data_IF_095612641361
#
_entry.id   IF_095612641361
#
_cell.length_a   1.000
_cell.length_b   1.000
_cell.length_c   1.000
_cell.angle_alpha   90.00
_cell.angle_beta   90.00
_cell.angle_gamma   90.00
#
_symmetry.space_group_name_H-M   'P 1'
#
loop_
_entity.id
_entity.type
_entity.pdbx_description
1 polymer ?
#
# COMPACT_ATOMS: atom_id res chain seq x y z
N UNK A 1 53.85 19.22 -25.81
CA UNK A 1 53.54 18.57 -24.72
C UNK A 1 52.89 18.91 -23.74
N UNK A 2 51.93 18.47 -23.06
CA UNK A 2 51.01 18.95 -22.15
C UNK A 2 50.51 17.52 -21.51
N UNK A 3 50.96 17.45 -20.66
CA UNK A 3 50.01 16.22 -19.79
C UNK A 3 48.53 16.64 -19.46
N UNK A 4 47.79 15.99 -20.00
CA UNK A 4 46.08 16.47 -19.56
C UNK A 4 45.79 15.82 -17.70
N UNK A 5 45.58 15.81 -17.06
CA UNK A 5 45.82 15.34 -15.54
C UNK A 5 44.15 14.44 -15.44
N UNK A 6 44.04 13.68 -15.56
CA UNK A 6 42.93 12.48 -15.73
C UNK A 6 42.37 12.32 -14.19
N UNK A 7 41.57 13.06 -13.79
CA UNK A 7 40.93 13.37 -12.34
C UNK A 7 39.54 12.21 -12.63
N UNK A 8 40.28 10.85 -12.69
CA UNK A 8 38.83 9.70 -12.38
C UNK A 8 38.33 9.48 -11.08
N UNK A 9 36.92 10.43 -11.02
CA UNK A 9 35.60 10.16 -10.40
C UNK A 9 35.48 9.11 -9.77
N UNK A 10 36.22 8.22 -8.91
CA UNK A 10 35.35 6.61 -8.46
C UNK A 10 34.23 7.20 -8.33
N UNK A 11 33.16 6.80 -8.80
CA UNK A 11 31.67 6.63 -8.32
C UNK A 11 31.32 5.61 -7.82
N UNK A 12 31.98 5.50 -6.19
CA UNK A 12 31.95 4.57 -5.63
C UNK A 12 29.76 4.39 -5.50
N UNK A 13 29.80 3.72 -6.36
CA UNK A 13 28.18 3.23 -6.03
C UNK A 13 27.85 2.51 -5.17
N UNK A 14 27.59 3.27 -3.94
CA UNK A 14 27.17 2.11 -2.63
C UNK A 14 25.69 1.35 -3.17
N UNK A 15 25.83 0.46 -3.37
CA UNK A 15 24.50 -0.07 -3.91
C UNK A 15 23.52 -0.41 -2.56
N UNK A 16 22.51 0.77 -2.74
CA UNK A 16 21.41 0.55 -1.66
C UNK A 16 20.64 -0.11 -2.11
N UNK A 17 20.77 -1.18 -1.26
CA UNK A 17 19.59 -2.20 -1.05
C UNK A 17 18.21 -1.77 -0.93
N UNK A 18 17.59 -1.34 -2.11
CA UNK A 18 16.58 -1.08 -2.30
C UNK A 18 15.42 -2.67 -1.95
N UNK A 19 14.97 -2.30 -0.03
CA UNK A 19 14.04 -3.37 0.21
C UNK A 19 13.01 -3.38 -0.14
N UNK A 20 12.60 -4.07 -0.41
CA UNK A 20 11.19 -4.37 -1.18
C UNK A 20 10.21 -5.18 0.20
N UNK A 21 9.02 -4.33 0.23
CA UNK A 21 8.19 -5.42 1.38
C UNK A 21 7.95 -6.67 1.03
N UNK A 22 7.89 -7.58 1.82
CA UNK A 22 7.90 -7.27 3.43
C UNK A 22 9.48 -6.88 3.88
N UNK A 23 9.19 -6.43 4.91
CA UNK A 23 10.88 -6.37 5.85
C UNK A 23 10.57 -7.89 6.61
N UNK A 24 12.30 -8.70 6.62
CA UNK A 24 12.24 -9.40 7.50
C UNK A 24 13.48 -8.52 8.84
N UNK A 25 12.92 -8.71 9.79
CA UNK A 25 13.55 -7.53 10.91
C UNK A 25 14.19 -8.93 11.79
N UNK A 26 14.86 -8.63 12.66
CA UNK A 26 15.91 -9.57 13.85
C UNK A 26 16.12 -8.14 14.59
N UNK A 27 15.91 -8.89 16.13
CA UNK A 27 16.37 -8.51 17.12
C UNK A 27 18.29 -8.32 17.15
N UNK A 28 18.61 -6.80 17.31
CA UNK A 28 19.97 -6.53 17.65
C UNK A 28 20.50 -6.39 18.84
N UNK A 29 21.85 -7.10 19.42
CA UNK A 29 22.12 -6.96 20.26
C UNK A 29 21.44 -7.53 21.57
N UNK A 30 20.47 -8.63 21.66
CA UNK A 30 20.26 -9.55 22.16
C UNK A 30 20.87 -11.04 22.41
N UNK A 31 20.91 -11.18 23.83
CA UNK A 31 21.19 -13.09 23.99
C UNK A 31 20.92 -13.72 23.50
N UNK A 32 19.00 -14.10 23.15
CA UNK A 32 18.50 -14.76 22.38
C UNK A 32 17.58 -13.62 21.22
N UNK A 33 18.45 -14.11 19.68
CA UNK A 33 18.18 -13.35 18.76
C UNK A 33 15.92 -13.71 18.43
N UNK A 34 15.69 -12.90 18.16
CA UNK A 34 14.60 -12.73 17.39
C UNK A 34 13.61 -12.29 16.14
N UNK A 35 13.13 -12.96 15.10
CA UNK A 35 12.93 -13.02 13.85
C UNK A 35 11.18 -12.53 13.61
N UNK A 36 11.06 -11.45 12.69
CA UNK A 36 9.81 -11.51 12.23
C UNK A 36 9.64 -10.81 10.90
N UNK A 37 8.72 -10.94 10.04
CA UNK A 37 8.03 -10.53 9.32
C UNK A 37 7.01 -9.53 9.46
N UNK A 38 7.13 -7.87 8.34
CA UNK A 38 6.76 -6.93 8.53
C UNK A 38 6.16 -6.77 7.39
N UNK A 39 4.81 -6.82 7.32
CA UNK A 39 3.96 -6.25 6.15
C UNK A 39 3.12 -5.59 6.82
N UNK A 40 3.01 -4.18 5.80
CA UNK A 40 2.08 -3.25 5.75
C UNK A 40 1.84 -2.43 4.66
N UNK A 41 0.83 -1.94 4.31
CA UNK A 41 0.38 -1.02 3.02
C UNK A 41 0.26 0.00 3.10
N UNK A 42 0.06 1.06 2.28
CA UNK A 42 -0.12 2.31 2.01
C UNK A 42 -0.53 3.23 3.75
N UNK A 43 0.53 3.72 3.74
CA UNK A 43 0.03 5.16 5.01
C UNK A 43 0.40 3.85 6.29
N UNK A 44 0.85 2.86 6.73
CA UNK A 44 1.17 1.44 7.51
C UNK A 44 -0.55 0.66 8.20
N UNK A 45 -1.68 1.16 6.53
CA UNK A 45 -2.59 0.21 6.89
C UNK A 45 -2.59 -1.15 6.58
N UNK A 46 -3.81 -2.27 7.07
CA UNK A 46 -3.26 -3.46 7.03
C UNK A 46 -2.44 -4.50 7.15
N UNK A 47 -1.59 -3.89 8.49
CA UNK A 47 -0.21 -4.19 8.74
C UNK A 47 -0.33 -5.51 9.38
N UNK A 48 0.76 -6.23 9.63
CA UNK A 48 0.75 -6.95 10.38
C UNK A 48 1.90 -7.46 10.75
N UNK A 49 2.73 -8.45 11.75
CA UNK A 49 3.92 -9.20 12.21
C UNK A 49 3.72 -10.47 12.31
N UNK A 50 4.62 -11.16 11.65
CA UNK A 50 4.94 -13.24 11.96
C UNK A 50 6.03 -13.43 12.34
N UNK A 51 6.30 -13.82 13.73
CA UNK A 51 7.36 -14.25 14.04
C UNK A 51 7.57 -15.65 13.21
N UNK A 52 9.49 -15.88 13.30
CA UNK A 52 9.69 -17.02 12.58
C UNK A 52 9.60 -18.21 13.19
N UNK A 53 9.00 -19.50 11.97
CA UNK A 53 8.64 -20.54 13.09
C UNK A 53 7.27 -20.22 13.83
N UNK A 54 6.31 -19.13 13.64
CA UNK A 54 4.90 -19.27 14.17
C UNK A 54 4.26 -19.07 12.84
N UNK A 55 3.20 -19.94 12.80
CA UNK A 55 2.03 -19.52 11.59
C UNK A 55 0.51 -18.48 11.80
N UNK A 56 1.13 -18.26 13.42
CA UNK A 56 0.27 -16.96 13.96
C UNK A 56 0.42 -15.63 13.44
N UNK A 57 -0.41 -14.68 13.24
CA UNK A 57 0.27 -13.06 12.76
C UNK A 57 -0.75 -12.34 13.67
N UNK A 58 0.05 -11.22 13.95
CA UNK A 58 -0.61 -10.44 14.87
C UNK A 58 -0.55 -9.05 14.55
N UNK A 59 -1.97 -8.76 14.46
CA UNK A 59 -2.40 -7.63 13.97
C UNK A 59 -1.68 -6.40 14.35
N UNK A 60 -1.39 -5.66 13.66
CA UNK A 60 -0.82 -3.98 13.67
C UNK A 60 -1.69 -2.71 13.86
N UNK A 61 -1.94 -2.22 14.47
CA UNK A 61 -2.76 -1.31 14.74
C UNK A 61 -1.98 0.43 14.15
N UNK A 62 -2.52 1.07 13.19
CA UNK A 62 -1.73 2.22 12.83
C UNK A 62 -2.29 3.05 14.48
N UNK A 63 -1.28 3.50 14.75
CA UNK A 63 -1.21 4.58 16.12
C UNK A 63 -0.62 6.27 15.40
N UNK A 64 0.34 6.05 14.84
CA UNK A 64 0.33 7.37 13.84
C UNK A 64 1.15 6.98 12.37
N UNK A 65 1.07 8.23 11.68
CA UNK A 65 1.50 7.97 10.21
C UNK A 65 2.09 9.54 10.10
N UNK A 66 3.01 9.83 10.09
CA UNK A 66 3.65 10.69 9.68
C UNK A 66 4.49 11.03 8.34
N UNK A 67 4.80 12.22 7.86
CA UNK A 67 4.97 12.47 6.56
C UNK A 67 5.85 13.89 6.91
N UNK A 68 7.13 13.91 6.99
CA UNK A 68 7.97 15.31 7.14
C UNK A 68 8.62 15.11 5.73
N UNK A 69 8.21 16.61 5.63
CA UNK A 69 8.24 17.57 4.51
C UNK A 69 9.31 18.56 4.45
N UNK A 70 9.94 19.15 5.99
CA UNK A 70 10.01 20.30 5.71
C UNK A 70 11.68 20.86 5.94
N UNK A 71 11.92 21.74 5.01
CA UNK A 71 13.26 21.87 4.93
C UNK A 71 13.99 21.57 3.91
N UNK A 72 13.56 20.75 2.45
CA UNK A 72 13.65 20.08 1.84
C UNK A 72 14.21 20.40 0.62
N UNK A 73 15.10 20.33 -0.51
CA UNK A 73 14.92 20.80 -1.83
C UNK A 73 14.45 20.52 -3.05
N UNK A 74 14.31 20.76 -3.64
CA UNK A 74 13.35 20.10 -4.79
C UNK A 74 13.84 18.81 -5.12
N UNK A 75 12.89 17.95 -5.33
CA UNK A 75 13.61 16.61 -5.34
C UNK A 75 14.15 15.32 -4.43
N UNK A 76 14.57 16.11 -3.30
CA UNK A 76 14.69 15.42 -1.73
C UNK A 76 13.59 14.75 -1.26
N UNK A 77 13.83 12.98 -1.28
CA UNK A 77 12.76 12.26 -0.89
C UNK A 77 11.77 12.20 0.76
N UNK A 78 10.82 12.70 0.75
CA UNK A 78 10.04 12.59 1.98
C UNK A 78 10.21 11.42 2.88
N UNK A 79 10.07 12.15 4.17
CA UNK A 79 10.95 10.92 5.65
C UNK A 79 9.31 10.14 5.91
N UNK A 80 9.18 9.12 6.13
CA UNK A 80 8.11 8.67 6.49
C UNK A 80 7.91 8.06 7.91
N UNK A 81 7.52 8.06 9.17
CA UNK A 81 7.54 7.77 10.39
C UNK A 81 6.00 7.14 10.50
N UNK A 82 6.32 5.90 10.91
CA UNK A 82 5.10 4.54 11.20
C UNK A 82 5.46 4.56 13.03
N UNK A 83 4.06 4.74 13.26
CA UNK A 83 3.54 4.06 15.00
C UNK A 83 2.90 3.16 14.43
N UNK A 84 2.83 1.60 15.13
CA UNK A 84 1.89 0.82 14.85
C UNK A 84 2.01 0.23 16.44
N UNK A 85 0.55 0.09 17.08
CA UNK A 85 0.22 -0.53 18.01
C UNK A 85 0.07 -2.20 17.72
N UNK A 86 1.14 -3.09 18.54
CA UNK A 86 0.94 -4.90 18.42
C UNK A 86 -0.32 -5.18 19.21
N UNK A 87 -1.29 -5.82 18.77
CA UNK A 87 -2.82 -6.24 19.46
C UNK A 87 -2.54 -7.44 19.76
N UNK A 88 -2.96 -8.01 20.86
CA UNK A 88 -3.08 -9.27 21.11
C UNK A 88 -4.54 -9.40 21.63
N UNK A 89 -5.21 -10.18 21.51
CA UNK A 89 -6.48 -10.58 22.36
C UNK A 89 -7.29 -9.11 22.32
N UNK A 90 -7.08 -8.03 21.55
CA UNK A 90 -7.76 -6.32 21.39
C UNK A 90 -6.72 -5.42 22.72
N UNK A 91 -5.96 -5.98 23.02
CA UNK A 91 -4.98 -5.48 24.16
C UNK A 91 -3.94 -4.96 23.24
N UNK A 92 -2.87 -3.62 23.27
CA UNK A 92 -1.94 -3.45 23.23
C UNK A 92 -1.05 -3.83 24.09
N UNK A 93 -0.26 -4.71 23.62
CA UNK A 93 0.89 -5.99 23.48
C UNK A 93 2.40 -4.97 23.52
N UNK A 94 2.36 -4.48 22.64
CA UNK A 94 3.50 -3.39 22.37
C UNK A 94 3.35 -2.55 21.26
N UNK A 95 4.75 -1.46 20.44
CA UNK A 95 4.56 -0.86 19.62
C UNK A 95 5.77 -0.73 18.80
N UNK A 96 5.49 -0.74 17.13
CA UNK A 96 6.80 -0.44 16.75
C UNK A 96 6.63 0.67 16.03
N UNK A 97 8.17 0.98 15.50
CA UNK A 97 8.29 2.46 15.32
C UNK A 97 9.56 2.26 14.26
N UNK A 98 9.01 2.91 12.87
CA UNK A 98 9.73 3.25 11.78
C UNK A 98 9.82 4.05 11.37
N UNK A 99 10.83 3.91 10.09
CA UNK A 99 11.30 5.35 9.90
C UNK A 99 11.83 5.36 8.44
N UNK A 100 10.95 5.85 7.43
CA UNK A 100 11.26 5.55 6.18
C UNK A 100 12.02 6.53 5.33
N UNK A 101 12.73 6.42 4.53
CA UNK A 101 13.33 7.41 3.54
C UNK A 101 13.43 6.15 2.08
N UNK A 102 12.26 7.10 0.83
CA UNK A 102 12.18 6.01 -0.39
C UNK A 102 12.00 5.11 0.05
N UNK A 103 12.69 3.61 -0.13
CA UNK A 103 12.49 2.03 0.50
C UNK A 103 13.35 2.05 0.97
N UNK A 104 13.89 2.73 1.88
CA UNK A 104 15.13 2.40 3.14
C UNK A 104 14.66 2.69 4.39
N UNK A 105 14.26 1.14 5.21
CA UNK A 105 13.81 1.57 6.78
C UNK A 105 14.99 1.56 7.55
N UNK A 106 14.70 2.66 8.60
CA UNK A 106 15.69 2.36 9.19
C UNK A 106 15.23 2.87 10.88
N UNK A 107 15.99 3.30 12.08
CA UNK A 107 15.36 3.57 13.61
C UNK A 107 13.82 2.82 13.92
N UNK A 108 14.13 1.28 13.47
CA UNK A 108 13.04 0.25 13.64
C UNK A 108 13.41 -0.23 15.38
N UNK A 109 12.18 0.00 15.45
CA UNK A 109 12.23 -0.69 17.03
C UNK A 109 11.32 -1.24 17.36
N UNK A 110 10.86 -1.44 18.37
CA UNK A 110 9.82 -2.08 18.96
C UNK A 110 10.11 -2.09 20.36
N UNK A 111 8.39 -2.11 21.26
CA UNK A 111 8.58 -1.60 22.63
C UNK A 111 7.58 -2.59 23.31
N UNK A 112 7.56 -2.98 24.57
CA UNK A 112 6.73 -4.28 24.86
C UNK A 112 6.16 -3.52 26.11
N UNK A 113 5.19 -3.87 25.63
CA UNK A 113 4.21 -2.92 26.79
C UNK A 113 4.05 -3.62 27.95
N UNK A 114 4.53 -4.62 28.58
CA UNK A 114 4.52 -5.65 29.82
C UNK A 114 5.67 -4.40 30.86
N UNK A 115 6.91 -4.33 30.50
CA UNK A 115 7.89 -3.61 31.10
C UNK A 115 8.67 -2.96 30.45
N UNK A 116 8.21 -1.83 29.39
CA UNK A 116 8.63 -1.32 28.34
C UNK A 116 10.32 -1.28 28.07
N UNK A 117 10.10 -2.43 28.02
CA UNK A 117 11.89 -2.71 27.53
C UNK A 117 11.38 -2.60 25.96
N UNK A 118 12.54 -2.09 25.36
CA UNK A 118 12.94 -1.63 24.00
C UNK A 118 13.90 -2.02 23.58
N UNK A 119 13.46 -3.07 22.22
CA UNK A 119 14.54 -3.75 21.12
C UNK A 119 14.77 -2.83 20.07
N UNK A 120 15.93 -2.97 19.27
CA UNK A 120 16.21 -2.86 18.64
C UNK A 120 16.00 -3.31 17.57
N UNK A 121 15.73 -3.68 16.50
CA UNK A 121 15.62 -4.22 15.49
C UNK A 121 16.28 -3.80 13.85
N UNK A 122 16.95 -4.71 13.16
CA UNK A 122 17.94 -4.75 12.13
C UNK A 122 17.11 -5.56 10.97
N UNK A 123 17.58 -5.17 9.96
CA UNK A 123 16.79 -5.60 8.29
C UNK A 123 17.83 -6.70 8.29
N UNK A 124 16.97 -7.71 7.75
CA UNK A 124 18.04 -9.05 7.37
C UNK A 124 18.56 -8.99 6.15
N UNK A 125 20.02 -8.82 6.24
CA UNK A 125 20.36 -8.53 4.88
C UNK A 125 20.26 -10.06 3.65
N UNK A 126 20.01 -9.85 2.22
CA UNK A 126 20.23 -11.04 1.87
C UNK A 126 18.91 -12.24 1.46
N UNK A 127 17.61 -11.93 2.17
CA UNK A 127 16.76 -12.73 2.00
C UNK A 127 15.83 -11.84 0.61
N UNK A 128 15.79 -13.40 -0.12
CA UNK A 128 15.22 -13.00 -2.02
C UNK A 128 13.86 -12.99 -1.56
N UNK A 129 13.01 -11.54 -1.75
CA UNK A 129 11.56 -11.40 -1.73
C UNK A 129 10.98 -12.15 -3.21
N UNK A 130 10.05 -13.07 -2.27
CA UNK A 130 9.44 -13.91 -3.59
C UNK A 130 8.25 -13.34 -4.21
N UNK A 131 7.75 -12.27 -4.14
CA UNK A 131 6.91 -11.05 -5.05
C UNK A 131 5.85 -11.05 -4.37
N UNK A 132 5.27 -11.86 -3.05
CA UNK A 132 3.97 -11.82 -2.48
C UNK A 132 4.21 -11.06 -1.34
N UNK A 133 3.47 -10.08 -1.61
CA UNK A 133 3.08 -9.17 -0.51
C UNK A 133 1.26 -9.86 -0.14
N UNK A 134 1.44 -9.09 1.52
CA UNK A 134 0.34 -9.84 2.34
C UNK A 134 -0.57 -8.19 3.19
N UNK A 135 -1.66 -8.17 3.11
CA UNK A 135 -2.51 -7.20 4.16
C UNK A 135 -2.92 -8.05 5.16
N UNK A 136 -3.28 -7.61 6.33
CA UNK A 136 -4.53 -7.96 7.49
C UNK A 136 -5.63 -6.98 7.66
N UNK A 137 -7.00 -7.08 6.76
CA UNK A 137 -8.13 -6.26 6.80
C UNK A 137 -9.46 -6.83 7.58
N UNK A 138 -9.89 -6.47 8.54
CA UNK A 138 -10.80 -7.24 8.55
C UNK A 138 -10.97 -9.00 9.17
N UNK A 139 -9.39 -8.47 9.75
CA UNK A 139 -9.32 -10.48 10.11
C UNK A 139 -8.88 -11.22 8.76
N UNK A 140 -9.28 -10.39 7.32
CA UNK A 140 -8.81 -11.91 6.15
C UNK A 140 -7.91 -11.13 6.05
N UNK A 141 -6.63 -11.83 5.77
CA UNK A 141 -5.39 -12.17 5.06
C UNK A 141 -5.70 -12.23 3.45
N UNK A 142 -4.90 -10.67 3.24
CA UNK A 142 -4.89 -10.44 1.74
C UNK A 142 -3.71 -10.86 1.30
N UNK A 143 -3.12 -11.31 -0.05
CA UNK A 143 -1.73 -12.11 -0.56
C UNK A 143 -2.28 -11.88 -1.82
N UNK A 144 -1.12 -11.16 -2.67
CA UNK A 144 -1.10 -10.44 -3.91
C UNK A 144 0.31 -10.55 -4.63
N UNK A 145 0.46 -10.13 -5.47
CA UNK A 145 1.43 -9.84 -6.03
C UNK A 145 1.64 -8.39 -6.79
N UNK A 146 2.82 -7.63 -6.98
CA UNK A 146 2.82 -6.10 -7.35
C UNK A 146 3.23 -6.07 -8.85
N UNK A 147 4.19 -7.21 -9.01
CA UNK A 147 4.88 -7.30 -10.60
C UNK A 147 4.63 -8.29 -11.29
N UNK A 148 4.42 -9.53 -10.75
CA UNK A 148 4.43 -10.59 -11.00
C UNK A 148 3.61 -11.32 -11.12
N UNK A 149 2.62 -12.13 -11.60
CA UNK A 149 1.41 -13.02 -11.12
C UNK A 149 0.31 -12.45 -11.07
N UNK A 150 -0.99 -12.45 -11.38
CA UNK A 150 -2.19 -12.23 -11.60
C UNK A 150 -2.76 -12.20 -10.14
N UNK A 151 -2.68 -13.07 -9.66
CA UNK A 151 -3.39 -13.96 -8.14
C UNK A 151 -3.23 -13.39 -7.19
N UNK A 152 -4.96 -12.68 -7.12
CA UNK A 152 -4.98 -12.19 -5.46
C UNK A 152 -5.63 -13.41 -4.79
N UNK A 153 -5.74 -13.31 -3.35
CA UNK A 153 -5.67 -14.54 -2.61
C UNK A 153 -6.73 -13.96 -1.29
N UNK A 154 -7.73 -13.93 -1.15
CA UNK A 154 -8.05 -13.39 0.26
C UNK A 154 -8.57 -15.12 1.38
N UNK A 155 -7.83 -14.98 2.37
CA UNK A 155 -8.15 -16.21 3.01
C UNK A 155 -8.52 -15.55 4.56
N UNK A 156 -9.97 -16.01 5.02
CA UNK A 156 -11.11 -15.32 5.78
C UNK A 156 -11.05 -16.18 7.00
N UNK A 157 -11.39 -14.99 8.71
CA UNK A 157 -11.06 -16.14 9.86
C UNK A 157 -12.63 -17.70 9.98
N UNK A 158 -13.18 -17.38 9.11
CA UNK A 158 -14.06 -18.62 8.83
C UNK A 158 -13.29 -19.64 8.14
N UNK A 159 -11.99 -20.05 7.94
CA UNK A 159 -10.99 -20.78 6.71
C UNK A 159 -11.88 -20.51 5.67
N UNK A 160 -12.67 -19.90 5.22
CA UNK A 160 -13.28 -20.04 3.33
C UNK A 160 -11.88 -18.67 3.00
N UNK A 161 -11.61 -19.40 1.35
CA UNK A 161 -10.83 -18.60 0.48
C UNK A 161 -11.56 -18.46 -0.69
N UNK A 162 -10.91 -17.22 -1.07
CA UNK A 162 -11.29 -16.70 -2.07
C UNK A 162 -10.17 -16.42 -3.12
N UNK A 163 -10.10 -16.77 -4.82
CA UNK A 163 -8.90 -16.43 -5.22
C UNK A 163 -9.27 -15.40 -6.45
N UNK A 164 -8.95 -14.24 -7.00
CA UNK A 164 -9.25 -13.67 -8.03
C UNK A 164 -8.03 -13.22 -8.92
N UNK A 165 -8.65 -13.27 -10.49
CA UNK A 165 -7.10 -12.91 -10.97
C UNK A 165 -7.22 -11.00 -11.40
N UNK A 166 -6.25 -10.06 -11.02
CA UNK A 166 -6.26 -9.21 -11.17
C UNK A 166 -5.62 -9.00 -12.78
N UNK A 167 -5.96 -7.64 -13.06
CA UNK A 167 -5.23 -6.81 -14.46
C UNK A 167 -3.30 -7.41 -14.39
N UNK A 168 -2.81 -7.83 -15.28
CA UNK A 168 -1.68 -7.94 -15.66
C UNK A 168 -1.35 -6.60 -16.28
N UNK A 169 0.10 -5.68 -15.31
CA UNK A 169 0.40 -4.71 -16.16
C UNK A 169 0.60 -5.14 -17.59
N UNK A 170 0.47 -4.71 -18.53
CA UNK A 170 1.11 -5.06 -20.05
C UNK A 170 2.69 -5.04 -20.35
N UNK A 171 3.32 -4.01 -19.61
CA UNK A 171 4.53 -4.15 -19.53
C UNK A 171 5.50 -4.39 -18.28
N UNK A 172 6.37 -5.08 -18.20
CA UNK A 172 7.03 -5.42 -17.23
C UNK A 172 8.18 -4.52 -16.36
N UNK A 173 7.59 -3.23 -16.61
CA UNK A 173 8.48 -2.26 -16.08
C UNK A 173 7.22 -1.41 -15.06
N UNK A 174 6.14 -1.93 -15.16
CA UNK A 174 5.09 -1.30 -14.64
C UNK A 174 4.73 -2.16 -13.44
N UNK A 175 4.86 -1.81 -12.48
CA UNK A 175 3.91 -2.07 -11.36
C UNK A 175 3.00 -2.30 -10.77
N UNK A 176 1.89 -3.04 -10.61
CA UNK A 176 0.74 -2.82 -10.14
C UNK A 176 0.65 -2.29 -8.56
N UNK A 177 -0.15 -1.30 -8.44
CA UNK A 177 -0.21 -0.76 -7.12
C UNK A 177 -1.13 -1.45 -6.25
N UNK A 178 -1.29 -1.37 -4.82
CA UNK A 178 -2.56 -2.06 -3.95
C UNK A 178 -2.71 -0.37 -2.75
N UNK A 179 -4.24 -0.10 -2.57
CA UNK A 179 -4.43 1.11 -2.51
C UNK A 179 -5.53 0.43 -1.11
N UNK A 180 -5.37 1.10 0.58
CA UNK A 180 -6.57 0.83 1.27
C UNK A 180 -7.10 1.80 1.50
N UNK A 181 -8.12 2.22 1.28
CA UNK A 181 -9.10 3.29 1.83
C UNK A 181 -10.67 2.66 1.47
N UNK A 182 -11.48 3.54 2.63
CA UNK A 182 -12.98 3.45 2.49
C UNK A 182 -13.71 4.18 0.93
N UNK A 183 -13.87 3.16 -0.07
CA UNK A 183 -14.32 4.05 -1.36
C UNK A 183 -15.69 3.67 -0.82
N UNK A 184 -16.13 3.26 -0.24
CA UNK A 184 -18.20 3.56 -0.13
C UNK A 184 -18.91 4.21 1.06
N UNK A 185 -17.59 5.05 1.78
CA UNK A 185 -18.03 5.96 2.90
C UNK A 185 -18.16 4.97 4.11
N UNK A 186 -18.36 3.94 4.21
CA UNK A 186 -19.07 3.06 5.47
C UNK A 186 -18.33 3.14 6.69
N UNK A 187 -17.11 3.43 6.93
CA UNK A 187 -16.39 3.41 7.61
C UNK A 187 -15.13 2.17 7.48
N UNK A 188 -15.58 0.96 6.57
CA UNK A 188 -14.34 0.19 7.02
C UNK A 188 -13.71 0.55 5.56
N UNK A 189 -12.05 0.13 5.90
CA UNK A 189 -11.32 0.22 4.94
C UNK A 189 -11.22 -0.73 3.94
N UNK A 190 -11.56 -0.54 2.43
CA UNK A 190 -12.01 -1.45 1.44
C UNK A 190 -10.10 -1.94 1.04
N UNK A 191 -9.65 -2.57 -0.77
CA UNK A 191 -8.84 -2.69 -1.28
C UNK A 191 -9.17 -2.30 -2.55
N UNK A 192 -7.97 -1.49 -3.29
CA UNK A 192 -7.97 -1.39 -4.30
C UNK A 192 -6.93 -2.00 -5.01
N UNK A 193 -6.68 -2.52 -6.21
CA UNK A 193 -5.38 -2.77 -7.23
C UNK A 193 -5.83 -1.86 -8.53
N UNK A 194 -4.54 -0.85 -9.22
CA UNK A 194 -4.17 -0.39 -9.90
C UNK A 194 -3.10 -1.18 -10.71
N UNK A 195 -3.11 -0.39 -12.32
CA UNK A 195 -2.05 -1.06 -13.29
C UNK A 195 -2.17 0.07 -14.13
N UNK A 196 -1.27 0.62 -15.13
CA UNK A 196 -1.55 1.86 -16.14
C UNK A 196 -1.99 1.19 -16.96
N UNK A 197 -3.03 2.44 -17.88
CA UNK A 197 -3.77 1.86 -18.82
C UNK A 197 -2.80 1.10 -19.86
N UNK A 198 -3.06 0.28 -21.06
CA UNK A 198 -2.71 -0.73 -21.95
C UNK A 198 -2.24 0.60 -23.08
N UNK A 199 -2.47 1.68 -23.25
CA UNK A 199 -1.61 2.36 -24.24
C UNK A 199 -0.65 2.86 -23.69
N UNK A 200 -0.54 4.36 -23.33
CA UNK A 200 0.58 4.74 -23.20
C UNK A 200 0.95 5.05 -21.54
N UNK A 201 -0.02 4.66 -21.17
CA UNK A 201 0.36 4.21 -19.52
C UNK A 201 -0.04 5.82 -18.82
N UNK A 202 -0.79 6.39 -19.09
CA UNK A 202 -1.35 8.09 -19.16
C UNK A 202 -2.17 8.42 -17.24
N UNK A 203 -2.87 7.01 -17.46
CA UNK A 203 -3.62 7.17 -16.53
C UNK A 203 -3.22 5.50 -15.60
N UNK A 204 -3.87 5.15 -14.19
CA UNK A 204 -3.92 3.76 -13.77
C UNK A 204 -5.74 3.19 -14.09
N UNK A 205 -5.79 2.16 -14.23
CA UNK A 205 -7.33 1.63 -14.12
C UNK A 205 -7.22 1.06 -13.09
N UNK A 206 -8.86 0.87 -11.87
CA UNK A 206 -8.87 0.63 -10.82
C UNK A 206 -9.22 -1.25 -10.94
N UNK A 207 -9.26 -1.78 -9.85
CA UNK A 207 -10.09 -2.86 -9.72
C UNK A 207 -9.75 -2.78 -7.83
N UNK A 208 -11.36 -2.35 -7.64
CA UNK A 208 -12.03 -1.96 -5.81
C UNK A 208 -12.65 -3.10 -5.80
N UNK A 209 -12.29 -3.89 -4.41
CA UNK A 209 -12.69 -4.92 -3.71
C UNK A 209 -13.46 -4.16 -2.29
N UNK A 210 -14.92 -4.39 -2.26
CA UNK A 210 -15.48 -3.58 -0.90
C UNK A 210 -16.06 -4.30 -0.11
N UNK A 211 -15.08 -3.93 1.36
CA UNK A 211 -15.84 -4.91 2.31
C UNK A 211 -17.33 -5.00 2.97
N UNK A 212 -17.52 -6.05 2.62
CA UNK A 212 -19.18 -5.55 3.56
C UNK A 212 -19.00 -6.45 4.83
N UNK A 213 -19.65 -5.50 6.01
CA UNK A 213 -19.46 -6.17 6.84
C UNK A 213 -20.35 -7.25 7.76
N UNK A 214 -21.56 -7.21 6.81
CA UNK A 214 -22.78 -8.12 7.12
C UNK A 214 -22.22 -9.61 6.96
N UNK A 215 -21.44 -9.92 5.35
CA UNK A 215 -21.38 -10.69 5.74
C UNK A 215 -19.84 -10.89 5.64
N UNK A 216 -19.15 -10.34 6.05
CA UNK A 216 -17.54 -10.12 6.33
C UNK A 216 -17.18 -10.73 5.11
N UNK A 217 -17.19 -10.51 3.69
CA UNK A 217 -16.74 -10.61 2.61
C UNK A 217 -16.24 -9.31 1.76
N UNK A 218 -14.88 -9.33 0.96
CA UNK A 218 -14.73 -8.71 0.17
C UNK A 218 -15.42 -9.01 -1.01
N UNK A 219 -16.46 -7.77 -2.51
CA UNK A 219 -16.92 -8.02 -3.04
C UNK A 219 -16.56 -7.07 -4.21
N UNK A 220 -16.58 -7.13 -5.88
CA UNK A 220 -15.86 -6.18 -6.38
C UNK A 220 -16.99 -5.25 -6.34
N UNK A 221 -16.33 -3.85 -6.80
CA UNK A 221 -17.06 -2.61 -6.17
C UNK A 221 -18.04 -3.14 -7.77
N UNK A 222 -19.42 -3.14 -7.96
CA UNK A 222 -19.93 -2.92 -9.34
C UNK A 222 -19.98 -1.50 -9.81
N UNK A 223 -19.39 -1.45 -11.19
CA UNK A 223 -19.13 -0.32 -11.59
C UNK A 223 -20.29 0.69 -12.13
N UNK A 224 -19.80 2.02 -11.83
CA UNK A 224 -21.34 2.82 -12.64
C UNK A 224 -21.97 2.73 -14.23
N UNK A 225 -22.88 3.31 -13.87
CA UNK A 225 -23.27 3.70 -15.11
C UNK A 225 -23.12 4.88 -16.19
N UNK A 226 -22.13 4.73 -17.31
CA UNK A 226 -21.18 5.60 -18.22
C UNK A 226 -21.61 6.44 -18.59
N UNK A 227 -23.22 5.96 -19.38
CA UNK A 227 -23.81 6.94 -20.41
C UNK A 227 -23.62 8.42 -20.42
N UNK A 228 -23.69 8.43 -18.98
CA UNK A 228 -23.52 9.91 -18.55
C UNK A 228 -21.95 10.74 -18.30
N UNK A 229 -20.99 10.11 -18.40
CA UNK A 229 -19.75 10.38 -18.03
C UNK A 229 -18.56 10.38 -18.73
N UNK A 230 -17.72 11.43 -18.63
CA UNK A 230 -16.26 10.97 -20.23
C UNK A 230 -15.57 10.05 -19.81
N UNK A 231 -15.62 9.38 -18.55
CA UNK A 231 -14.74 8.18 -18.53
C UNK A 231 -15.26 6.97 -18.68
N UNK A 232 -14.99 5.64 -19.10
CA UNK A 232 -15.96 4.35 -19.44
C UNK A 232 -15.00 3.43 -18.34
N UNK A 233 -13.85 3.66 -17.34
CA UNK A 233 -13.81 2.67 -16.16
C UNK A 233 -13.46 3.42 -14.99
N UNK A 234 -13.31 3.10 -13.86
CA UNK A 234 -12.49 3.40 -12.93
C UNK A 234 -11.07 3.44 -13.11
N UNK A 235 -11.00 5.19 -13.45
CA UNK A 235 -9.33 5.39 -14.00
C UNK A 235 -9.43 6.35 -12.99
N UNK A 236 -7.90 6.69 -12.63
CA UNK A 236 -6.97 7.31 -11.51
C UNK A 236 -8.12 7.87 -10.16
N UNK A 237 -8.87 6.78 -9.54
CA UNK A 237 -9.43 6.90 -8.79
C UNK A 237 -8.91 7.51 -7.06
N UNK A 238 -9.93 8.73 -7.41
CA UNK A 238 -9.85 9.26 -5.60
C UNK A 238 -10.95 9.17 -5.13
N UNK A 239 -10.99 9.58 -3.44
CA UNK A 239 -12.02 9.59 -2.60
C UNK A 239 -11.87 11.09 -1.86
N UNK A 240 -12.59 12.02 -2.22
CA UNK A 240 -13.29 12.58 -0.84
C UNK A 240 -14.02 12.35 0.12
N UNK A 241 -13.49 11.86 1.51
CA UNK A 241 -13.86 11.53 2.53
C UNK A 241 -15.28 12.82 3.09
N UNK A 242 -14.95 13.74 2.91
CA UNK A 242 -15.42 14.67 3.94
C UNK A 242 -16.66 15.19 2.94
N UNK A 243 -16.75 15.25 1.85
CA UNK A 243 -18.24 15.15 0.55
C UNK A 243 -18.68 14.01 0.23
N UNK A 244 -17.88 12.75 0.61
CA UNK A 244 -18.19 11.55 0.06
C UNK A 244 -18.58 11.57 -1.09
N UNK A 245 -17.50 11.59 -2.11
CA UNK A 245 -17.57 11.35 -3.62
C UNK A 245 -16.63 10.64 -3.46
N UNK A 246 -16.56 9.52 -4.83
CA UNK A 246 -15.60 8.98 -5.65
C UNK A 246 -15.53 9.63 -7.15
N UNK A 247 -14.18 10.33 -7.99
CA UNK A 247 -13.53 10.92 -8.18
C UNK A 247 -12.69 10.08 -9.21
N UNK A 248 -13.23 9.95 -10.81
CA UNK A 248 -12.34 9.07 -11.17
C UNK A 248 -11.90 10.37 -12.35
N UNK A 249 -10.55 10.21 -13.14
CA UNK A 249 -10.02 10.40 -13.86
C UNK A 249 -9.23 9.87 -15.27
N UNK A 250 -9.68 10.52 -16.50
CA UNK A 250 -9.37 9.75 -17.46
C UNK A 250 -8.75 10.75 -18.85
N UNK A 251 -8.27 10.85 -19.62
CA UNK A 251 -7.58 11.16 -21.50
C UNK A 251 -8.70 10.92 -22.17
N UNK A 252 -9.05 12.20 -22.64
CA UNK A 252 -10.35 12.23 -23.91
C UNK A 252 -9.68 12.99 -25.33
N UNK A 253 -8.77 11.82 -26.08
CA UNK A 253 -7.82 13.03 -26.80
C UNK A 253 -7.09 13.61 -26.19
N UNK A 254 -6.66 14.95 -26.53
CA UNK A 254 -5.78 16.18 -25.97
C UNK A 254 -6.38 16.89 -24.63
N UNK A 255 -7.32 16.35 -23.71
CA UNK A 255 -7.85 16.90 -22.89
C UNK A 255 -8.46 16.11 -21.60
N UNK A 256 -7.80 16.10 -20.66
CA UNK A 256 -8.12 15.46 -19.23
C UNK A 256 -9.65 16.30 -18.75
N UNK A 257 -10.57 14.63 -18.34
CA UNK A 257 -11.93 14.63 -17.82
C UNK A 257 -11.46 13.95 -16.54
N UNK A 258 -12.76 14.62 -15.38
CA UNK A 258 -12.39 13.91 -14.32
C UNK A 258 -14.19 13.66 -14.02
N UNK A 259 -14.53 12.83 -13.55
CA UNK A 259 -16.11 12.46 -13.55
C UNK A 259 -16.28 12.03 -11.83
N UNK A 260 -17.12 12.62 -11.25
CA UNK A 260 -17.45 12.86 -10.15
C UNK A 260 -18.89 11.99 -9.51
N UNK A 261 -19.07 10.83 -8.75
CA UNK A 261 -19.36 9.98 -8.21
C UNK A 261 -20.06 10.23 -7.01
N UNK A 262 -21.61 9.98 -6.37
CA UNK A 262 -21.58 9.44 -5.45
C UNK A 262 -22.44 8.00 -5.16
N UNK A 263 -22.39 7.73 -3.93
CA UNK A 263 -23.69 6.59 -3.92
C UNK A 263 -25.06 6.84 -3.46
N UNK A 264 -25.50 6.25 -4.19
CA UNK A 264 -27.37 5.98 -4.09
C UNK A 264 -27.79 5.78 -3.37
N UNK A 265 -28.85 5.56 -2.89
CA UNK A 265 -29.82 4.79 -1.91
C UNK A 265 -29.47 3.11 -1.72
N UNK A 266 -29.07 2.88 -2.85
CA UNK A 266 -29.31 1.44 -3.21
C UNK A 266 -27.67 0.70 -3.32
N UNK A 267 -26.74 1.76 -2.70
CA UNK A 267 -25.33 1.64 -2.85
C UNK A 267 -24.80 1.24 -4.14
N UNK A 268 -25.40 1.75 -5.56
CA UNK A 268 -24.57 1.64 -6.92
C UNK A 268 -23.87 3.31 -6.33
N UNK A 269 -22.74 3.60 -7.48
CA UNK A 269 -22.32 5.07 -7.64
C UNK A 269 -23.18 5.59 -8.72
N UNK A 270 -23.69 6.75 -8.39
CA UNK A 270 -24.46 7.78 -9.61
C UNK A 270 -23.68 8.58 -9.93
N UNK A 271 -23.80 9.29 -11.01
CA UNK A 271 -22.63 9.87 -11.57
C UNK A 271 -23.13 11.58 -11.42
N UNK A 272 -22.88 12.48 -10.73
CA UNK A 272 -23.00 13.66 -10.72
C UNK A 272 -22.67 14.66 -11.22
N UNK A 273 -21.61 14.61 -12.15
CA UNK A 273 -21.43 15.56 -12.86
C UNK A 273 -19.62 15.31 -13.45
N UNK A 274 -19.25 15.87 -14.52
CA UNK A 274 -18.49 15.43 -15.46
C UNK A 274 -17.33 16.95 -15.25
N UNK A 275 -16.02 17.61 -15.06
CA UNK A 275 -14.87 18.58 -15.12
C UNK A 275 -14.23 18.19 -16.44
N UNK A 276 -13.77 18.94 -16.43
CA UNK A 276 -12.24 19.33 -17.71
C UNK A 276 -11.34 19.94 -16.79
N UNK A 277 -10.54 19.39 -16.74
CA UNK A 277 -8.99 19.94 -16.70
C UNK A 277 -8.51 20.35 -17.42
N UNK A 278 -8.58 22.12 -17.59
CA UNK A 278 -7.25 22.71 -18.05
C UNK A 278 -5.74 22.59 -17.28
N UNK A 279 -5.03 22.23 -18.60
CA UNK A 279 -3.50 22.27 -18.14
C UNK A 279 -3.01 23.86 -17.61
N UNK A 280 -3.08 23.97 -16.34
CA UNK A 280 -2.43 24.90 -15.75
C UNK A 280 -1.01 25.14 -16.08
#
# INVERSE_FOLDING_TARGET
>A
MMMKNLFLFYLIMISVLVSAQPFTLKSVGEAKEFRLKLYYGVQGKGAFVQYSGKKEIIPLQIKSFQVDTDGRRDGEPDIHYYVWNEMIGGNINGFYTLEMIDDSASNITYTRAKDNRKFMLGMVEGEKYDGSDRYLLHGAVLAFNHSYNNHFTIAYPDGKKTAIELPSPDKPSFARQSIIEDYNFDGYDDIAFSVPDEGMGVYRIFDIYLYHTQSKRFEKLKEPDYSHSSCSCLCDVTVDKKKKLLTTGCRGGARWHQDIYRYGKNGNLEWIATEEQTEE
#
